data_IF_064533815918
#
_entry.id   IF_064533815918
#
_cell.length_a   1.000
_cell.length_b   1.000
_cell.length_c   1.000
_cell.angle_alpha   90.00
_cell.angle_beta   90.00
_cell.angle_gamma   90.00
#
_symmetry.space_group_name_H-M   'P 1'
#
loop_
_entity.id
_entity.type
_entity.pdbx_description
1 polymer ?
#
# COMPACT_ATOMS: atom_id res chain seq x y z
N UNK A 1 3.74 -19.64 -0.03
CA UNK A 1 3.84 -18.39 -0.98
C UNK A 1 5.31 -18.30 -1.43
N UNK A 2 5.55 -18.15 -3.09
CA UNK A 2 6.99 -18.01 -3.65
C UNK A 2 6.97 -16.84 -3.61
N UNK A 3 6.84 -15.24 -2.85
CA UNK A 3 7.10 -14.25 -3.43
C UNK A 3 8.65 -14.08 -3.64
N UNK A 4 8.65 -13.55 -5.02
CA UNK A 4 9.90 -13.33 -5.36
C UNK A 4 9.91 -11.50 -6.29
N UNK A 5 11.25 -11.64 -5.70
CA UNK A 5 11.18 -9.62 -7.10
C UNK A 5 12.28 -10.13 -7.68
N UNK A 6 12.53 -9.26 -9.12
CA UNK A 6 13.82 -9.47 -9.34
C UNK A 6 13.93 -8.04 -10.08
N UNK A 7 14.95 -8.06 -10.59
CA UNK A 7 15.74 -7.15 -11.62
C UNK A 7 16.26 -7.11 -12.54
N UNK A 8 16.12 -7.35 -13.87
CA UNK A 8 16.29 -8.36 -14.99
C UNK A 8 16.76 -9.91 -14.66
N UNK A 9 17.32 -10.34 -13.86
CA UNK A 9 17.86 -11.52 -14.34
C UNK A 9 18.21 -12.27 -12.90
N UNK A 10 18.22 -10.87 -11.98
CA UNK A 10 18.69 -10.79 -10.64
C UNK A 10 17.52 -10.94 -9.62
N UNK A 11 17.50 -12.09 -8.67
CA UNK A 11 16.79 -11.80 -7.61
C UNK A 11 16.89 -10.86 -6.52
N UNK A 12 16.32 -10.25 -6.57
CA UNK A 12 16.52 -8.74 -5.38
C UNK A 12 15.31 -9.42 -4.49
N UNK A 13 15.01 -10.40 -3.92
CA UNK A 13 13.79 -10.08 -3.28
C UNK A 13 14.19 -9.42 -1.62
N UNK A 14 15.67 -10.20 -0.83
CA UNK A 14 15.84 -10.43 0.31
C UNK A 14 16.68 -8.14 0.23
N UNK A 15 17.42 -8.41 -1.03
CA UNK A 15 17.99 -7.22 -1.20
C UNK A 15 16.94 -5.84 -0.73
N UNK A 16 15.80 -5.77 -1.68
CA UNK A 16 15.13 -4.42 -1.43
C UNK A 16 14.22 -4.73 -0.28
N UNK A 17 14.71 -5.75 0.71
CA UNK A 17 14.27 -5.23 2.25
C UNK A 17 15.53 -4.76 3.24
N UNK A 18 16.46 -4.46 2.85
CA UNK A 18 17.82 -4.04 3.76
C UNK A 18 17.32 -2.44 3.65
N UNK A 19 18.09 -2.37 4.69
CA UNK A 19 17.62 -0.50 5.37
C UNK A 19 18.89 0.07 4.20
N UNK A 20 19.48 0.07 4.16
CA UNK A 20 20.43 0.60 2.99
C UNK A 20 19.75 1.36 1.75
N UNK A 21 18.52 0.07 1.21
CA UNK A 21 17.69 0.39 0.07
C UNK A 21 16.34 1.29 0.44
N UNK A 22 15.37 0.81 1.90
CA UNK A 22 15.09 1.93 2.26
C UNK A 22 15.42 3.41 2.40
N UNK A 23 16.23 3.45 2.68
CA UNK A 23 16.89 4.93 2.86
C UNK A 23 17.08 5.16 1.47
N UNK A 24 17.87 4.97 0.99
CA UNK A 24 17.78 5.28 -0.63
C UNK A 24 15.83 5.86 -1.39
N UNK A 25 15.19 4.82 -1.28
CA UNK A 25 14.12 4.81 -1.89
C UNK A 25 13.58 6.25 -1.64
N UNK A 26 13.44 6.98 -0.50
CA UNK A 26 12.78 8.13 -0.45
C UNK A 26 13.72 9.63 -1.21
N UNK A 27 15.24 9.64 -2.13
CA UNK A 27 15.82 10.33 -2.96
C UNK A 27 15.51 10.46 -4.47
N UNK A 28 15.04 8.96 -4.57
CA UNK A 28 14.59 8.77 -5.56
C UNK A 28 13.19 8.97 -5.70
N UNK A 29 11.99 8.73 -4.70
CA UNK A 29 10.87 8.75 -4.62
C UNK A 29 10.62 10.94 -5.03
N UNK A 30 11.64 11.37 -4.59
CA UNK A 30 11.72 12.73 -5.07
C UNK A 30 12.03 13.97 -5.93
N UNK A 31 12.29 12.59 -6.93
CA UNK A 31 12.66 13.03 -8.65
C UNK A 31 11.35 12.90 -9.17
N UNK A 32 10.18 14.75 -9.76
CA UNK A 32 9.01 14.25 -10.11
C UNK A 32 8.67 13.29 -11.66
N UNK A 33 10.31 13.12 -12.19
CA UNK A 33 10.42 12.70 -13.42
C UNK A 33 10.02 11.12 -13.22
N UNK A 34 10.94 10.81 -11.96
CA UNK A 34 10.38 9.71 -11.74
C UNK A 34 8.69 8.90 -11.32
N UNK A 35 8.80 9.97 -10.53
CA UNK A 35 7.36 9.98 -9.56
C UNK A 35 6.55 9.92 -10.77
N UNK A 36 6.16 10.91 -12.19
CA UNK A 36 5.44 10.23 -12.88
C UNK A 36 5.46 9.48 -14.08
N UNK A 37 6.85 8.94 -14.00
CA UNK A 37 7.03 7.47 -14.96
C UNK A 37 6.47 6.00 -13.81
N UNK A 38 6.72 5.97 -12.85
CA UNK A 38 5.85 5.18 -11.81
C UNK A 38 4.44 5.36 -11.71
N UNK A 39 4.09 6.34 -11.58
CA UNK A 39 2.65 6.59 -11.50
C UNK A 39 1.87 5.85 -12.93
N UNK A 40 2.83 6.33 -13.70
CA UNK A 40 2.14 6.44 -15.49
C UNK A 40 2.26 4.54 -15.56
N UNK A 41 3.25 3.53 -14.95
CA UNK A 41 3.35 2.24 -14.66
C UNK A 41 2.54 1.74 -13.86
N UNK A 42 2.12 1.90 -12.88
CA UNK A 42 1.01 1.58 -11.74
C UNK A 42 -0.13 1.98 -12.73
N UNK A 43 -1.02 2.95 -13.41
CA UNK A 43 -1.76 2.92 -14.06
C UNK A 43 -2.17 1.93 -15.09
N UNK A 44 -1.05 1.62 -16.34
CA UNK A 44 -0.89 1.23 -17.28
C UNK A 44 -1.04 -0.51 -16.13
N UNK A 45 -0.53 -1.03 -15.35
CA UNK A 45 -0.46 -2.17 -14.57
C UNK A 45 -2.04 -2.36 -14.55
N UNK A 46 -2.96 -1.65 -13.58
CA UNK A 46 -4.22 -1.54 -13.07
C UNK A 46 -5.01 -1.67 -14.54
N UNK A 47 -5.13 -1.00 -15.95
CA UNK A 47 -5.82 -0.80 -16.79
C UNK A 47 -5.66 -2.21 -18.14
N UNK A 48 -4.12 -2.91 -17.44
CA UNK A 48 -3.93 -3.90 -18.52
C UNK A 48 -3.97 -5.37 -17.10
N UNK A 49 -4.69 -5.35 -16.50
CA UNK A 49 -4.76 -6.65 -15.57
C UNK A 49 -5.90 -7.33 -16.06
N UNK A 50 -7.06 -7.31 -16.51
CA UNK A 50 -7.85 -7.98 -17.02
C UNK A 50 -8.81 -8.62 -16.10
N UNK A 51 -8.46 -7.80 -14.44
CA UNK A 51 -9.22 -8.71 -13.39
C UNK A 51 -10.74 -7.59 -13.34
N UNK A 52 -11.54 -8.48 -12.72
CA UNK A 52 -12.92 -7.80 -12.49
C UNK A 52 -12.57 -6.41 -11.29
N UNK A 53 -11.33 -6.99 -10.70
CA UNK A 53 -10.89 -5.66 -9.93
C UNK A 53 -9.77 -5.95 -9.45
N UNK A 54 -8.65 -4.75 -9.06
CA UNK A 54 -7.54 -4.53 -8.51
C UNK A 54 -7.82 -3.67 -7.50
N UNK A 55 -6.70 -4.06 -6.58
CA UNK A 55 -6.55 -3.47 -5.05
C UNK A 55 -5.21 -2.80 -5.34
N UNK A 56 -4.79 -1.74 -5.17
CA UNK A 56 -3.43 -0.59 -5.05
C UNK A 56 -3.31 -0.29 -3.74
N UNK A 57 -2.09 -0.59 -3.08
CA UNK A 57 -1.95 0.43 -2.21
C UNK A 57 -0.66 0.79 -1.36
N UNK A 58 -0.33 2.24 -1.30
CA UNK A 58 0.61 3.25 -1.23
C UNK A 58 -0.14 4.55 -0.35
N UNK A 59 1.29 5.17 -0.43
CA UNK A 59 0.82 6.53 0.24
C UNK A 59 -0.07 7.68 -0.54
N UNK A 60 0.15 7.35 -1.93
CA UNK A 60 -0.65 8.96 -2.41
C UNK A 60 -1.63 7.88 -3.34
N UNK A 61 -1.82 6.65 -3.40
CA UNK A 61 -2.55 6.40 -4.87
C UNK A 61 -3.92 7.31 -4.47
N UNK A 62 -4.67 7.24 -3.32
CA UNK A 62 -6.14 8.09 -3.56
C UNK A 62 -5.98 9.17 -3.82
N UNK A 63 -4.97 10.15 -4.14
CA UNK A 63 -4.82 11.36 -4.58
C UNK A 63 -4.43 11.48 -5.52
N UNK A 64 -3.23 10.83 -6.14
CA UNK A 64 -2.35 10.91 -7.16
C UNK A 64 -2.27 9.44 -8.36
N UNK A 65 -2.12 8.73 -7.99
CA UNK A 65 -2.07 7.09 -8.30
C UNK A 65 -3.47 7.36 -9.14
N UNK A 66 -4.37 6.98 -8.63
CA UNK A 66 -5.94 6.49 -8.37
C UNK A 66 -6.89 7.79 -8.37
N UNK A 67 -6.83 9.16 -8.09
CA UNK A 67 -7.82 10.13 -7.80
C UNK A 67 -9.54 9.50 -8.51
N UNK A 68 -9.44 8.82 -9.16
CA UNK A 68 -10.75 8.53 -9.88
C UNK A 68 -11.35 6.99 -9.49
N UNK A 69 -10.25 6.67 -8.57
CA UNK A 69 -10.77 4.74 -8.45
C UNK A 69 -12.49 5.08 -7.32
N UNK A 70 -13.28 3.80 -8.02
CA UNK A 70 -14.42 3.99 -7.32
C UNK A 70 -14.67 3.76 -5.78
N UNK A 71 -13.90 3.03 -5.30
CA UNK A 71 -13.63 2.57 -3.58
C UNK A 71 -12.29 3.48 -3.54
N UNK A 72 -12.27 4.59 -2.67
CA UNK A 72 -10.83 5.03 -2.16
C UNK A 72 -11.17 4.89 -0.37
N UNK A 73 -9.94 4.42 -0.17
CA UNK A 73 -9.54 4.42 1.56
C UNK A 73 -8.37 5.03 1.88
N UNK A 74 -9.19 5.74 2.99
CA UNK A 74 -7.34 6.01 3.72
C UNK A 74 -7.76 5.12 4.88
N UNK A 75 -6.57 3.67 5.40
CA UNK A 75 -6.13 2.96 6.41
C UNK A 75 -5.42 3.81 7.30
N UNK A 76 -6.34 4.36 8.65
CA UNK A 76 -5.28 4.97 9.67
C UNK A 76 -5.13 3.99 10.48
N UNK A 77 -4.66 4.10 11.93
CA UNK A 77 -4.61 4.03 13.17
C UNK A 77 -3.69 5.11 13.73
N UNK A 78 -3.74 4.97 15.37
CA UNK A 78 -2.83 5.91 16.24
C UNK A 78 -0.91 5.87 16.09
N UNK A 79 -0.31 6.73 15.91
CA UNK A 79 0.89 6.10 15.79
C UNK A 79 1.67 5.28 16.92
N UNK A 80 1.22 5.20 18.18
CA UNK A 80 1.62 4.52 18.86
C UNK A 80 1.56 2.60 18.84
N UNK A 81 -0.13 2.86 18.32
CA UNK A 81 -0.36 1.44 17.52
C UNK A 81 -0.09 0.70 16.70
N UNK A 82 0.14 1.75 15.60
CA UNK A 82 1.22 1.43 14.35
C UNK A 82 2.43 0.97 14.68
N UNK A 83 3.25 1.36 15.21
CA UNK A 83 4.69 1.68 16.44
C UNK A 83 4.59 0.22 16.71
N UNK A 84 3.71 0.10 17.27
CA UNK A 84 3.82 -1.84 18.37
C UNK A 84 3.49 -2.63 17.73
N UNK A 85 2.79 -2.68 16.43
CA UNK A 85 2.51 -3.37 15.24
C UNK A 85 3.68 -3.56 14.29
N UNK A 86 4.26 -3.01 13.93
CA UNK A 86 5.57 -2.88 13.16
C UNK A 86 7.04 -3.48 14.03
N UNK A 87 6.77 -3.10 15.70
CA UNK A 87 7.53 -3.86 16.63
C UNK A 87 7.50 -5.03 16.68
N UNK A 88 6.34 -5.82 16.69
CA UNK A 88 5.84 -6.69 16.94
C UNK A 88 6.66 -7.96 15.35
N UNK A 89 6.89 -7.52 14.00
CA UNK A 89 7.17 -7.53 12.76
C UNK A 89 8.40 -7.77 12.92
N UNK A 90 9.29 -6.96 13.48
CA UNK A 90 10.87 -6.66 13.18
C UNK A 90 11.44 -7.23 14.28
N UNK A 91 12.78 -8.16 14.16
CA UNK A 91 12.94 -8.97 14.74
C UNK A 91 14.62 -8.14 15.43
N UNK A 92 14.60 -7.82 16.73
CA UNK A 92 16.41 -7.39 16.72
C UNK A 92 15.67 -5.67 17.34
N UNK A 93 14.75 -4.84 17.02
CA UNK A 93 14.44 -3.62 17.06
C UNK A 93 13.59 -2.90 18.32
N UNK A 94 13.95 -2.24 18.79
CA UNK A 94 12.81 -1.74 19.96
C UNK A 94 11.72 -1.15 19.60
N UNK A 95 10.60 -0.99 20.17
CA UNK A 95 9.45 0.25 20.27
C UNK A 95 9.81 1.42 20.02
N UNK A 96 10.75 1.89 20.32
CA UNK A 96 11.26 2.89 20.67
C UNK A 96 11.74 3.84 19.51
N UNK A 97 13.02 2.70 18.79
CA UNK A 97 13.57 2.70 17.66
C UNK A 97 12.48 2.67 16.26
N UNK A 98 11.63 1.80 16.54
CA UNK A 98 10.92 1.64 15.53
C UNK A 98 9.36 2.81 15.23
N UNK A 99 9.54 3.16 16.35
CA UNK A 99 8.47 4.37 16.23
C UNK A 99 9.29 5.82 16.03
N UNK A 100 10.58 6.08 16.13
CA UNK A 100 11.00 7.15 15.79
C UNK A 100 11.08 6.85 14.15
N UNK A 101 11.78 5.85 13.67
CA UNK A 101 12.19 5.53 12.48
C UNK A 101 10.68 6.20 11.27
N UNK A 102 9.17 5.30 11.78
CA UNK A 102 8.15 5.49 11.46
C UNK A 102 7.80 6.79 11.38
N UNK A 103 8.11 7.86 12.75
CA UNK A 103 7.84 9.46 12.63
C UNK A 103 8.65 10.20 11.10
N UNK A 104 10.17 9.43 11.36
CA UNK A 104 11.18 10.23 10.46
C UNK A 104 10.82 10.01 9.14
N UNK A 105 10.16 9.07 8.46
CA UNK A 105 9.51 8.38 7.26
C UNK A 105 8.08 9.38 7.00
N UNK A 106 7.44 9.38 7.81
CA UNK A 106 6.05 9.97 7.76
C UNK A 106 6.16 11.57 7.85
N UNK A 107 7.21 12.21 8.23
CA UNK A 107 7.54 13.50 7.97
C UNK A 107 8.35 13.69 6.92
N UNK A 108 8.90 12.63 6.60
CA UNK A 108 9.75 13.01 5.11
C UNK A 108 8.59 12.70 4.24
N UNK A 109 7.82 11.71 3.70
CA UNK A 109 6.52 11.71 3.02
C UNK A 109 5.85 12.69 2.56
N UNK A 110 5.09 13.24 4.00
CA UNK A 110 4.51 14.31 4.49
C UNK A 110 4.96 15.46 3.63
N UNK A 111 5.87 16.03 3.55
CA UNK A 111 6.91 17.08 2.69
C UNK A 111 6.02 16.86 1.42
N UNK A 112 5.91 15.83 0.45
CA UNK A 112 6.07 15.37 -0.83
C UNK A 112 4.47 15.38 -0.88
N UNK A 113 3.39 14.89 -0.02
CA UNK A 113 2.05 14.33 -0.44
C UNK A 113 1.62 14.15 1.32
N UNK A 114 -0.15 14.81 1.23
CA UNK A 114 -0.39 14.96 2.34
C UNK A 114 -1.35 13.01 2.25
N UNK A 115 -0.70 12.37 3.44
CA UNK A 115 -1.00 10.91 3.33
C UNK A 115 -1.80 11.06 4.61
N UNK A 116 -2.07 11.50 5.42
CA UNK A 116 -2.34 11.74 6.57
C UNK A 116 -3.63 12.06 6.59
N UNK A 117 -3.87 13.05 5.83
CA UNK A 117 -5.46 13.28 5.92
C UNK A 117 -6.21 13.09 4.83
N UNK A 118 -7.66 12.66 5.01
CA UNK A 118 -8.27 11.97 3.53
C UNK A 118 -8.45 13.24 2.73
N UNK A 119 -8.33 13.23 1.65
CA UNK A 119 -9.45 13.85 0.76
C UNK A 119 -10.49 13.63 0.32
N UNK A 120 -10.92 15.05 -0.29
CA UNK A 120 -12.91 15.04 -0.51
C UNK A 120 -13.27 13.63 -1.23
N UNK A 121 -14.31 13.08 -0.65
CA UNK A 121 -14.61 11.84 -1.04
C UNK A 121 -13.71 10.05 -1.02
N UNK A 122 -12.43 10.62 0.13
CA UNK A 122 -11.43 9.29 0.40
C UNK A 122 -12.62 8.78 1.68
N UNK A 123 -12.80 7.53 2.07
CA UNK A 123 -13.29 6.87 3.28
C UNK A 123 -12.14 7.04 4.11
N UNK A 124 -12.28 6.79 5.70
CA UNK A 124 -11.41 7.01 6.42
C UNK A 124 -11.63 5.49 7.00
N UNK A 125 -11.03 4.20 7.43
CA UNK A 125 -11.15 3.29 8.15
C UNK A 125 -10.12 3.29 9.61
N UNK A 126 -10.23 3.69 10.86
CA UNK A 126 -9.21 4.12 11.58
C UNK A 126 -9.09 2.62 12.47
N UNK A 127 -7.73 1.98 12.45
CA UNK A 127 -8.27 0.70 12.87
C UNK A 127 -7.27 0.72 14.20
N UNK A 128 -7.51 1.83 14.79
CA UNK A 128 -6.64 1.95 16.63
C UNK A 128 -7.22 1.04 16.97
N UNK A 129 -8.29 0.49 17.60
CA UNK A 129 -8.89 -0.49 18.30
C UNK A 129 -9.62 -1.65 17.39
N UNK A 130 -9.03 -1.94 16.40
CA UNK A 130 -9.24 -2.85 15.65
C UNK A 130 -8.34 -3.88 15.80
N UNK A 131 -8.51 -5.50 15.46
CA UNK A 131 -7.66 -6.44 15.28
C UNK A 131 -6.87 -6.36 13.54
N UNK A 132 -6.65 -7.69 12.84
CA UNK A 132 -6.37 -8.00 11.90
C UNK A 132 -7.55 -8.46 10.92
N UNK A 133 -8.59 -8.95 11.33
CA UNK A 133 -9.75 -9.77 10.77
C UNK A 133 -10.82 -8.51 10.93
N UNK A 134 -10.84 -7.93 11.86
CA UNK A 134 -12.04 -6.59 11.98
C UNK A 134 -11.78 -6.19 11.38
N UNK A 135 -10.14 -5.18 11.04
CA UNK A 135 -9.69 -4.66 10.12
C UNK A 135 -10.20 -4.48 8.59
N UNK A 136 -9.87 -6.29 8.42
CA UNK A 136 -10.40 -6.97 6.79
C UNK A 136 -11.91 -6.57 6.90
N UNK A 137 -12.45 -6.59 7.40
CA UNK A 137 -13.94 -6.64 7.39
C UNK A 137 -14.60 -5.24 7.28
N UNK A 138 -13.89 -4.19 8.42
CA UNK A 138 -14.20 -3.11 8.16
C UNK A 138 -13.88 -2.37 6.64
N UNK A 139 -13.06 -2.78 6.12
CA UNK A 139 -12.06 -2.04 4.70
C UNK A 139 -13.14 -3.10 3.49
N UNK A 140 -13.38 -4.02 4.00
CA UNK A 140 -14.73 -4.64 3.03
C UNK A 140 -15.86 -4.06 3.00
N UNK A 141 -16.41 -3.69 4.05
CA UNK A 141 -17.38 -2.81 4.52
C UNK A 141 -17.73 -1.70 3.66
N UNK A 142 -16.60 -0.86 3.83
CA UNK A 142 -16.28 0.21 3.15
C UNK A 142 -16.23 -0.17 1.97
N UNK A 143 -15.38 -0.98 1.28
CA UNK A 143 -15.06 -1.31 0.11
C UNK A 143 -16.64 -1.27 -1.10
N UNK A 144 -17.58 -2.08 -0.34
CA UNK A 144 -18.99 -2.97 -0.89
C UNK A 144 -19.45 -0.89 -0.77
N UNK A 145 -19.76 -0.32 -0.04
CA UNK A 145 -20.20 0.51 -0.07
C UNK A 145 -19.97 2.13 -0.99
N UNK A 146 -18.85 1.41 -0.76
CA UNK A 146 -18.28 2.49 -1.99
C UNK A 146 -18.54 2.24 -3.65
N UNK A 147 -18.60 0.85 -3.09
CA UNK A 147 -19.06 0.26 -4.92
C UNK A 147 -20.13 0.39 -4.89
N UNK A 148 -20.77 0.63 -4.29
CA UNK A 148 -22.26 0.55 -4.78
C UNK A 148 -23.42 -0.21 -4.02
N UNK A 149 -22.68 -1.86 -3.27
CA UNK A 149 -23.38 -2.47 -2.91
C UNK A 149 -22.87 -3.50 -4.12
N UNK A 150 -22.48 -3.97 -5.12
CA UNK A 150 -21.97 -4.84 -5.92
C UNK A 150 -21.64 -6.00 -5.21
N UNK A 151 -22.41 -7.28 -5.52
CA UNK A 151 -22.33 -8.55 -4.60
C UNK A 151 -20.90 -9.14 -4.52
N UNK A 152 -20.73 -10.02 -3.31
CA UNK A 152 -19.30 -10.13 -2.80
C UNK A 152 -18.78 -10.93 -4.47
N UNK A 153 -17.53 -10.65 -4.64
CA UNK A 153 -16.45 -11.46 -5.55
C UNK A 153 -16.42 -12.43 -4.57
N UNK A 154 -16.56 -13.83 -5.18
CA UNK A 154 -16.36 -15.47 -4.60
C UNK A 154 -14.72 -15.04 -4.04
N UNK A 155 -13.95 -15.28 -2.71
CA UNK A 155 -13.28 -15.42 -2.74
C UNK A 155 -11.92 -16.98 -3.14
N UNK A 156 -13.35 -18.24 -3.44
CA UNK A 156 -12.51 -18.78 -3.99
C UNK A 156 -12.13 -18.89 -5.61
N UNK A 157 -12.78 -17.66 -6.26
CA UNK A 157 -12.49 -17.60 -7.63
C UNK A 157 -11.31 -16.77 -8.03
N UNK A 158 -10.01 -17.93 -7.83
CA UNK A 158 -8.81 -17.65 -7.86
C UNK A 158 -8.68 -17.74 -9.81
N UNK A 159 -8.41 -16.57 -10.61
CA UNK A 159 -8.53 -16.88 -12.18
C UNK A 159 -7.47 -17.94 -12.15
N UNK A 160 -7.00 -18.94 -13.14
CA UNK A 160 -6.15 -19.49 -13.72
C UNK A 160 -4.94 -18.45 -14.20
N UNK A 161 -3.91 -18.28 -13.38
CA UNK A 161 -2.23 -18.25 -13.32
C UNK A 161 -2.40 -18.07 -15.34
N UNK A 162 -1.53 -16.78 -15.37
CA UNK A 162 -1.17 -16.38 -16.45
C UNK A 162 0.54 -17.19 -16.51
N UNK A 163 0.42 -18.82 -17.11
CA UNK A 163 1.58 -19.17 -18.02
C UNK A 163 1.89 -18.04 -18.56
N UNK A 164 3.52 -17.88 -18.27
CA UNK A 164 4.20 -17.17 -19.04
C UNK A 164 4.40 -17.58 -20.29
N UNK A 165 4.00 -17.17 -21.11
CA UNK A 165 4.63 -17.37 -22.48
C UNK A 165 6.34 -17.01 -22.95
N UNK A 166 7.39 -17.73 -23.50
CA UNK A 166 8.73 -17.36 -23.63
C UNK A 166 8.84 -16.54 -24.12
#
# INVERSE_FOLDING_TARGET
>A
DDYWVRSGEVDVTEAIREQRVTDAVSGVARVPAIRRAINAAFRRLVAASGRPGVVVEGRDITTVVAPDAPARILLTADPAVRAARRSAEISGSTAAEVAEALRRRDSSDSKVVDFLTAAPGVAVVDSTALDFDETVAEVLAVARRELGGAAPVDPDRVAPGVEGKD
#
